data_IF_118141894317
#
_entry.id   IF_118141894317
#
_cell.length_a   1.000
_cell.length_b   1.000
_cell.length_c   1.000
_cell.angle_alpha   90.00
_cell.angle_beta   90.00
_cell.angle_gamma   90.00
#
_symmetry.space_group_name_H-M   'P 1'
#
loop_
_entity.id
_entity.type
_entity.pdbx_description
1 polymer ?
#
# COMPACT_ATOMS: atom_id res chain seq x y z
N UNK A 1 -17.53 0.35 5.45
CA UNK A 1 -16.19 0.52 5.80
C UNK A 1 -15.52 1.77 5.10
N UNK A 2 -14.94 2.36 5.23
CA UNK A 2 -14.34 3.60 4.75
C UNK A 2 -13.45 3.07 3.36
N UNK A 3 -14.29 3.89 2.13
CA UNK A 3 -13.38 3.36 1.21
C UNK A 3 -12.61 4.52 0.35
N UNK A 4 -12.45 5.76 0.86
CA UNK A 4 -11.52 6.72 1.26
C UNK A 4 -9.67 6.00 0.65
N UNK A 5 -9.07 6.23 -0.66
CA UNK A 5 -7.95 6.25 -0.51
C UNK A 5 -7.33 6.47 0.65
N UNK A 6 -5.36 6.07 0.81
CA UNK A 6 -5.14 6.96 2.04
C UNK A 6 -4.69 8.42 2.04
N UNK A 7 -4.82 8.83 1.08
CA UNK A 7 -4.55 10.68 0.61
C UNK A 7 -6.15 10.98 1.25
N UNK A 8 -7.02 10.64 0.77
CA UNK A 8 -8.53 11.18 0.88
C UNK A 8 -9.13 11.01 2.25
N UNK A 9 -8.66 9.89 2.62
CA UNK A 9 -8.95 9.86 4.20
C UNK A 9 -8.24 10.68 5.35
N UNK A 10 -6.97 11.02 4.61
CA UNK A 10 -6.57 12.08 5.54
C UNK A 10 -6.73 13.07 5.61
N UNK A 11 -7.77 13.62 4.05
CA UNK A 11 -8.22 15.28 3.87
C UNK A 11 -9.74 14.67 4.09
N UNK A 12 -10.60 13.92 4.32
CA UNK A 12 -11.88 14.10 4.35
C UNK A 12 -12.02 14.33 5.86
N UNK A 13 -13.18 14.60 6.51
CA UNK A 13 -13.56 14.62 7.91
C UNK A 13 -14.55 13.32 7.81
N UNK A 14 -14.15 12.67 9.15
CA UNK A 14 -15.02 11.37 9.58
C UNK A 14 -15.41 11.46 10.98
N UNK A 15 -15.76 10.42 11.42
CA UNK A 15 -16.61 10.09 12.63
C UNK A 15 -14.99 10.60 13.79
N UNK A 16 -15.78 11.09 15.07
CA UNK A 16 -14.42 11.69 16.15
C UNK A 16 -13.44 10.69 16.68
N UNK A 17 -13.82 9.35 16.22
CA UNK A 17 -13.10 8.63 17.16
C UNK A 17 -11.44 8.30 16.32
N UNK A 18 -11.65 8.26 14.72
CA UNK A 18 -10.91 8.49 13.13
C UNK A 18 -10.26 10.05 13.40
N UNK A 19 -11.14 11.34 13.62
CA UNK A 19 -10.45 12.36 13.49
C UNK A 19 -8.92 12.13 15.03
N UNK A 20 -9.92 11.96 16.14
CA UNK A 20 -8.97 11.92 16.96
C UNK A 20 -7.60 10.59 16.87
N UNK A 21 -8.07 9.86 15.85
CA UNK A 21 -6.33 9.06 15.19
C UNK A 21 -5.70 9.67 14.23
N UNK A 22 -6.50 10.14 13.55
CA UNK A 22 -5.37 11.20 12.53
C UNK A 22 -4.59 12.29 13.44
N UNK A 23 -5.42 12.76 14.71
CA UNK A 23 -4.64 14.36 15.41
C UNK A 23 -3.73 13.49 16.52
N UNK A 24 -4.02 12.17 16.75
CA UNK A 24 -2.44 11.58 17.14
C UNK A 24 -1.53 11.14 16.29
N UNK A 25 -1.93 10.81 15.04
CA UNK A 25 -0.61 10.31 14.23
C UNK A 25 -0.07 11.68 13.78
N UNK A 26 -0.78 12.46 13.44
CA UNK A 26 -0.13 13.73 13.04
C UNK A 26 0.79 14.42 14.22
N UNK A 27 0.75 14.26 15.67
CA UNK A 27 1.32 14.53 16.70
C UNK A 27 2.63 14.10 17.18
N UNK A 28 2.51 12.52 17.18
CA UNK A 28 3.51 11.43 17.17
C UNK A 28 4.39 12.21 16.09
N UNK A 29 4.34 12.33 14.82
CA UNK A 29 5.36 12.73 13.93
C UNK A 29 5.81 13.75 13.75
N UNK A 30 4.80 14.96 14.42
CA UNK A 30 5.33 16.75 14.59
C UNK A 30 6.55 16.16 15.91
N UNK A 31 6.14 15.72 16.92
CA UNK A 31 6.79 15.74 18.22
C UNK A 31 8.28 15.25 18.33
N UNK A 32 8.25 13.61 17.86
CA UNK A 32 9.39 12.76 17.21
C UNK A 32 10.76 13.70 17.20
N UNK A 33 11.89 12.72 17.64
CA UNK A 33 13.20 13.34 17.44
C UNK A 33 12.89 13.35 15.71
N UNK A 34 12.96 11.84 15.38
CA UNK A 34 13.05 11.28 14.02
C UNK A 34 11.50 10.65 13.52
N UNK A 35 11.20 10.84 12.52
CA UNK A 35 9.87 9.99 11.96
C UNK A 35 10.35 9.37 10.53
N UNK A 36 10.02 7.86 11.09
CA UNK A 36 10.47 6.59 9.86
C UNK A 36 9.19 6.40 9.13
N UNK A 37 9.43 6.00 8.34
CA UNK A 37 8.14 5.56 7.68
C UNK A 37 9.08 4.66 5.86
N UNK A 38 8.73 3.34 5.24
CA UNK A 38 9.01 2.42 4.65
C UNK A 38 8.57 3.09 3.72
N UNK A 39 7.63 4.39 2.85
CA UNK A 39 7.21 4.36 2.13
C UNK A 39 7.50 6.22 1.76
N UNK A 40 7.86 6.27 0.93
CA UNK A 40 8.29 7.99 -0.04
C UNK A 40 7.22 8.91 0.61
N UNK A 41 5.88 8.09 -0.05
CA UNK A 41 4.25 9.01 -0.21
C UNK A 41 4.14 9.56 1.03
N UNK A 42 4.14 8.70 2.41
CA UNK A 42 3.67 8.96 3.74
C UNK A 42 4.78 10.34 4.16
N UNK A 43 6.21 9.98 3.81
CA UNK A 43 7.05 11.05 4.18
C UNK A 43 6.74 12.53 3.38
N UNK A 44 6.24 12.30 2.57
CA UNK A 44 6.05 13.83 1.91
C UNK A 44 4.49 14.39 2.63
N UNK A 45 3.72 13.42 3.05
CA UNK A 45 2.49 13.96 3.23
C UNK A 45 2.83 14.58 4.60
N UNK A 46 4.28 13.86 5.51
CA UNK A 46 4.44 14.01 6.98
C UNK A 46 5.04 16.08 6.90
N UNK A 47 5.72 15.99 5.41
CA UNK A 47 5.78 17.17 5.15
C UNK A 47 4.93 18.45 4.96
N UNK A 48 3.58 18.70 4.82
CA UNK A 48 2.28 19.05 4.48
C UNK A 48 1.86 19.58 5.37
N UNK A 49 2.36 18.37 6.25
CA UNK A 49 2.01 18.93 8.30
C UNK A 49 3.03 19.24 9.02
N UNK A 50 3.97 20.13 8.57
CA UNK A 50 4.92 20.91 8.77
C UNK A 50 5.96 20.17 10.03
N UNK A 51 5.90 18.58 9.41
CA UNK A 51 7.63 18.25 10.29
C UNK A 51 8.68 18.90 9.40
N UNK A 52 9.92 18.86 10.25
CA UNK A 52 10.81 19.58 9.67
C UNK A 52 11.32 18.65 8.31
N UNK A 53 12.02 18.69 7.88
CA UNK A 53 12.37 17.93 6.79
C UNK A 53 13.76 17.16 7.56
N UNK A 54 14.54 17.54 8.32
CA UNK A 54 15.73 16.80 8.93
C UNK A 54 15.40 15.68 9.57
N UNK A 55 14.02 15.59 10.73
CA UNK A 55 13.80 14.96 11.28
C UNK A 55 12.99 13.58 10.26
N UNK A 56 12.45 13.38 9.00
CA UNK A 56 11.47 12.82 7.77
C UNK A 56 13.15 11.77 7.32
N UNK A 57 12.90 10.39 7.66
CA UNK A 57 13.96 9.73 7.10
C UNK A 57 13.08 8.27 6.60
N UNK A 58 13.17 7.65 5.56
CA UNK A 58 13.31 6.81 4.81
C UNK A 58 13.78 5.45 4.95
N UNK A 59 13.25 4.70 5.88
CA UNK A 59 14.00 3.22 5.51
C UNK A 59 12.50 2.04 5.47
N UNK A 60 13.38 1.70 3.91
CA UNK A 60 12.37 0.48 3.04
C UNK A 60 12.28 -0.95 4.44
N UNK A 61 11.10 -1.38 4.21
CA UNK A 61 11.31 -2.56 4.55
C UNK A 61 12.37 -3.24 3.37
N UNK A 62 12.65 -4.73 4.65
CA UNK A 62 13.66 -5.55 4.13
C UNK A 62 12.72 -6.67 4.08
N UNK A 63 13.14 -7.90 3.17
CA UNK A 63 12.67 -9.20 3.29
C UNK A 63 13.85 -9.86 3.52
N UNK A 64 13.79 -11.30 4.13
CA UNK A 64 14.88 -12.58 4.33
C UNK A 64 14.56 -12.68 2.47
N UNK A 65 16.26 -12.74 2.27
CA UNK A 65 16.35 -13.74 1.24
C UNK A 65 16.55 -14.80 1.34
N UNK A 66 15.86 -15.52 0.61
CA UNK A 66 15.89 -17.15 0.80
C UNK A 66 16.52 -17.77 -0.82
N UNK A 67 17.60 -18.30 -0.43
CA UNK A 67 18.08 -18.99 -2.15
C UNK A 67 17.53 -20.07 -2.57
N UNK A 68 16.11 -19.75 -3.18
CA UNK A 68 15.77 -21.13 -3.69
C UNK A 68 15.65 -20.54 -4.85
N UNK A 69 15.68 -22.38 -5.64
CA UNK A 69 15.67 -22.43 -7.15
C UNK A 69 14.57 -22.28 -7.28
N UNK A 70 14.36 -21.15 -8.52
CA UNK A 70 13.02 -21.17 -9.26
C UNK A 70 13.28 -21.88 -9.99
N UNK A 71 12.20 -22.91 -10.64
CA UNK A 71 12.24 -23.45 -11.69
C UNK A 71 10.87 -23.11 -12.91
N UNK A 72 11.81 -23.05 -13.92
CA UNK A 72 11.40 -22.54 -15.26
C UNK A 72 10.23 -23.44 -15.43
N UNK A 73 9.27 -23.44 -15.78
CA UNK A 73 8.29 -23.95 -16.49
C UNK A 73 8.15 -23.37 -17.68
N UNK A 74 8.35 -24.36 -19.04
CA UNK A 74 8.67 -25.03 -20.04
C UNK A 74 6.78 -24.65 -20.54
N UNK A 75 5.28 -23.70 -19.89
CA UNK A 75 4.27 -24.32 -20.08
C UNK A 75 3.95 -22.51 -20.70
N UNK A 76 3.25 -22.67 -21.80
CA UNK A 76 2.33 -21.49 -22.41
C UNK A 76 0.82 -20.65 -21.69
N UNK A 77 0.99 -21.16 -20.58
CA UNK A 77 0.29 -20.89 -19.53
C UNK A 77 0.47 -19.89 -18.72
N UNK A 78 -0.31 -18.79 -18.57
CA UNK A 78 -0.16 -17.89 -17.76
C UNK A 78 -0.77 -17.79 -16.60
N UNK A 79 -0.09 -18.27 -15.52
CA UNK A 79 -0.59 -18.21 -14.33
C UNK A 79 -0.28 -16.64 -13.33
N UNK A 80 -1.34 -16.29 -13.22
CA UNK A 80 -1.34 -14.47 -12.46
C UNK A 80 -2.13 -14.80 -11.13
N UNK A 81 -0.97 -14.59 -9.69
CA UNK A 81 -0.97 -15.23 -8.33
C UNK A 81 -0.96 -13.67 -7.89
N UNK A 82 -1.77 -14.11 -6.91
CA UNK A 82 -2.12 -12.35 -6.32
C UNK A 82 -2.12 -12.74 -4.70
N UNK A 83 -1.34 -12.22 -4.32
CA UNK A 83 -0.57 -12.63 -2.97
C UNK A 83 -0.87 -11.30 -1.43
N UNK A 84 -2.01 -11.87 -0.92
CA UNK A 84 -2.22 -10.47 0.41
C UNK A 84 -3.67 -10.27 1.03
N UNK A 85 -4.01 -9.90 1.71
CA UNK A 85 -5.02 -9.53 2.56
C UNK A 85 -6.13 -9.02 1.73
N UNK A 86 -7.26 -9.69 1.47
CA UNK A 86 -8.72 -9.16 0.71
C UNK A 86 -9.23 -7.76 1.73
N UNK A 87 -8.37 -6.57 1.19
CA UNK A 87 -9.01 -5.17 1.72
C UNK A 87 -9.09 -4.05 0.47
N UNK A 88 -10.33 -3.39 0.68
CA UNK A 88 -10.91 -2.81 -0.68
C UNK A 88 -9.87 -1.86 -1.09
N UNK A 89 -8.84 -1.08 -0.72
CA UNK A 89 -7.70 -0.83 -1.32
C UNK A 89 -6.45 -1.50 -1.55
N UNK A 90 -6.86 -2.69 -1.52
CA UNK A 90 -5.68 -3.81 -2.82
C UNK A 90 -6.64 -4.13 -3.61
N UNK A 91 -7.36 -3.43 -4.72
CA UNK A 91 -8.21 -3.20 -6.00
C UNK A 91 -8.67 -4.38 -6.18
N UNK A 92 -8.59 -5.75 -5.51
CA UNK A 92 -8.78 -7.36 -5.95
C UNK A 92 -9.45 -7.52 -6.83
N UNK A 93 -10.61 -6.93 -6.79
CA UNK A 93 -11.84 -6.63 -7.66
C UNK A 93 -11.66 -6.21 -9.61
N UNK A 94 -10.99 -4.98 -9.33
CA UNK A 94 -10.06 -4.76 -10.69
C UNK A 94 -8.81 -5.77 -11.57
N UNK A 95 -8.36 -6.68 -10.19
CA UNK A 95 -7.55 -7.83 -10.76
C UNK A 95 -8.27 -9.01 -11.81
N UNK A 96 -9.63 -9.06 -11.05
CA UNK A 96 -10.38 -10.03 -11.32
C UNK A 96 -11.00 -9.68 -12.48
N UNK A 97 -11.80 -8.58 -12.76
CA UNK A 97 -12.21 -7.41 -13.87
C UNK A 97 -11.41 -7.79 -14.99
N UNK A 98 -9.63 -7.27 -14.62
CA UNK A 98 -8.89 -7.85 -16.04
C UNK A 98 -8.72 -9.20 -16.41
N UNK A 99 -8.27 -10.23 -15.70
CA UNK A 99 -8.34 -11.02 -15.56
C UNK A 99 -9.87 -11.74 -16.58
N UNK A 100 -10.79 -11.08 -16.43
CA UNK A 100 -11.75 -11.82 -17.16
C UNK A 100 -12.35 -11.36 -18.57
N UNK A 101 -11.31 -9.79 -18.95
CA UNK A 101 -11.33 -9.33 -20.08
C UNK A 101 -9.85 -9.94 -20.98
N UNK A 102 -8.94 -10.67 -19.84
CA UNK A 102 -7.86 -11.63 -20.51
C UNK A 102 -8.74 -13.09 -20.98
N UNK A 103 -9.11 -13.50 -20.51
CA UNK A 103 -10.41 -14.95 -21.03
C UNK A 103 -10.62 -14.96 -21.71
N UNK A 104 -10.95 -13.44 -22.71
CA UNK A 104 -11.59 -13.52 -23.82
C UNK A 104 -10.74 -13.50 -25.24
N UNK A 105 -9.82 -13.16 -24.53
CA UNK A 105 -8.39 -12.92 -26.27
C UNK A 105 -8.15 -14.56 -26.26
N UNK A 106 -8.48 -15.76 -25.94
CA UNK A 106 -7.75 -17.20 -26.31
C UNK A 106 -6.69 -17.39 -25.18
N UNK A 107 -6.42 -16.43 -23.95
CA UNK A 107 -5.41 -16.77 -22.65
C UNK A 107 -6.12 -17.82 -21.85
N UNK A 108 -5.48 -18.91 -21.78
CA UNK A 108 -6.13 -19.90 -20.51
C UNK A 108 -5.34 -19.50 -19.12
N UNK A 109 -6.30 -18.95 -18.37
CA UNK A 109 -5.91 -18.31 -16.92
C UNK A 109 -6.10 -19.45 -16.54
N UNK A 110 -5.25 -19.54 -15.48
CA UNK A 110 -5.34 -20.59 -13.75
C UNK A 110 -4.87 -20.01 -12.55
#
# INVERSE_FOLDING_TARGET
MIEDSFDEFQLNSHNLHLEIAKFFTWLDCYKSRYCYNTIKTFIKRCKNWGVKADKLKVIYNGTRITNNEFSKSNSNIIKLITVGRLAPWKNVNTIIEACHLLKNQDLKLI
#
